data_IF_923133346859
#
_entry.id   IF_923133346859
#
_cell.length_a   1.000
_cell.length_b   1.000
_cell.length_c   1.000
_cell.angle_alpha   90.00
_cell.angle_beta   90.00
_cell.angle_gamma   90.00
#
_symmetry.space_group_name_H-M   'P 1'
#
loop_
_entity.id
_entity.type
_entity.pdbx_description
1 polymer ?
#
# COMPACT_ATOMS: atom_id res chain seq x y z
N UNK A 1 -41.87 -3.53 16.19
CA UNK A 1 -40.79 -3.60 16.01
C UNK A 1 -39.60 -4.51 15.32
N UNK A 2 -40.08 -4.50 13.73
CA UNK A 2 -38.92 -5.67 12.81
C UNK A 2 -37.16 -4.75 13.40
N UNK A 3 -36.44 -5.85 14.14
CA UNK A 3 -35.20 -5.22 14.13
C UNK A 3 -33.94 -5.11 12.77
N UNK A 4 -34.23 -3.97 12.51
CA UNK A 4 -33.22 -3.75 11.23
C UNK A 4 -32.09 -4.97 10.92
N UNK A 5 -32.26 -5.55 10.28
CA UNK A 5 -31.09 -6.74 9.99
C UNK A 5 -30.11 -6.15 9.75
N UNK A 6 -28.97 -6.46 9.91
CA UNK A 6 -27.74 -5.99 10.01
C UNK A 6 -27.08 -6.68 8.40
N UNK A 7 -27.12 -5.91 7.87
CA UNK A 7 -26.16 -6.41 6.05
C UNK A 7 -25.23 -5.60 5.83
N UNK A 8 -24.24 -6.17 4.70
CA UNK A 8 -23.20 -6.08 4.53
C UNK A 8 -22.16 -4.63 4.65
N UNK A 9 -23.50 -3.17 4.32
CA UNK A 9 -23.42 -2.13 4.43
C UNK A 9 -22.67 -1.62 5.49
N UNK A 10 -23.73 -2.12 7.11
CA UNK A 10 -23.00 -2.17 8.07
C UNK A 10 -21.44 -2.44 8.56
N UNK A 11 -21.06 -3.66 7.75
CA UNK A 11 -20.01 -4.52 8.07
C UNK A 11 -19.34 -2.90 7.76
N UNK A 12 -18.61 -2.99 6.15
CA UNK A 12 -18.02 -1.99 5.50
C UNK A 12 -18.32 -0.76 6.40
N UNK A 13 -19.50 -0.13 6.57
CA UNK A 13 -19.67 1.13 7.01
C UNK A 13 -18.78 1.60 8.40
N UNK A 14 -18.75 0.41 9.54
CA UNK A 14 -17.95 -0.01 10.45
C UNK A 14 -16.30 0.23 10.12
N UNK A 15 -16.05 -0.73 9.41
CA UNK A 15 -15.08 -0.71 8.42
C UNK A 15 -14.20 0.31 8.22
N UNK A 16 -14.89 1.19 7.21
CA UNK A 16 -14.44 2.27 6.10
C UNK A 16 -14.00 3.60 7.52
N UNK A 17 -15.20 3.45 8.52
CA UNK A 17 -14.92 4.65 9.99
C UNK A 17 -13.75 4.03 10.63
N UNK A 18 -13.47 3.23 10.98
CA UNK A 18 -12.32 2.99 12.19
C UNK A 18 -11.18 2.74 11.41
N UNK A 19 -10.84 2.40 9.64
CA UNK A 19 -9.65 1.60 9.04
C UNK A 19 -8.66 3.42 9.26
N UNK A 20 -9.14 4.67 8.65
CA UNK A 20 -8.16 5.66 9.01
C UNK A 20 -7.60 6.04 10.00
N UNK A 21 -8.75 5.82 11.38
CA UNK A 21 -8.15 6.44 13.10
C UNK A 21 -7.32 5.49 13.66
N UNK A 22 -7.95 4.24 12.93
CA UNK A 22 -6.60 3.05 13.55
C UNK A 22 -5.52 3.29 13.18
N UNK A 23 -5.31 3.68 11.80
CA UNK A 23 -4.13 3.92 11.10
C UNK A 23 -3.22 4.92 11.80
N UNK A 24 -3.76 5.80 12.38
CA UNK A 24 -3.24 6.77 13.24
C UNK A 24 -2.44 6.80 14.57
N UNK A 25 -2.95 5.74 15.30
CA UNK A 25 -2.45 5.40 16.44
C UNK A 25 -1.60 3.82 16.40
N UNK A 26 -2.22 2.83 15.67
CA UNK A 26 -1.54 1.66 15.35
C UNK A 26 -1.71 1.20 13.71
N UNK A 27 -0.70 1.78 12.99
CA UNK A 27 -0.95 1.16 11.38
C UNK A 27 -1.17 -0.08 11.47
N UNK A 28 -0.13 -0.77 12.38
CA UNK A 28 -0.48 -2.45 12.47
C UNK A 28 -2.18 -2.77 12.30
N UNK A 29 -3.12 -2.15 12.95
CA UNK A 29 -4.53 -2.45 13.36
C UNK A 29 -4.78 -2.44 12.37
N UNK A 30 -4.51 -1.95 11.13
CA UNK A 30 -4.85 -2.15 9.85
C UNK A 30 -5.36 -4.30 9.08
N UNK A 31 -4.49 -4.63 9.65
CA UNK A 31 -4.56 -6.08 9.70
C UNK A 31 -5.88 -6.63 10.24
N UNK A 32 -6.15 -6.00 11.64
CA UNK A 32 -6.98 -6.75 12.25
C UNK A 32 -8.07 -6.31 11.42
N UNK A 33 -8.37 -4.93 10.95
CA UNK A 33 -9.71 -4.07 10.57
C UNK A 33 -10.10 -4.88 9.43
N UNK A 34 -9.17 -5.16 8.47
CA UNK A 34 -9.27 -6.35 7.27
C UNK A 34 -9.61 -7.46 8.14
N UNK A 35 -9.63 -8.43 8.49
CA UNK A 35 -10.03 -9.73 9.05
C UNK A 35 -10.84 -9.90 9.64
N UNK A 36 -11.33 -8.61 10.39
CA UNK A 36 -12.47 -9.02 11.22
C UNK A 36 -13.63 -8.71 10.47
N UNK A 37 -13.27 -7.23 9.69
CA UNK A 37 -14.59 -7.21 8.07
C UNK A 37 -14.76 -8.05 7.40
N UNK A 38 -13.95 -8.99 7.03
CA UNK A 38 -13.46 -10.65 6.00
C UNK A 38 -14.61 -11.31 6.88
N UNK A 39 -14.29 -11.60 8.26
CA UNK A 39 -15.10 -12.54 8.68
C UNK A 39 -16.40 -12.47 9.22
N UNK A 40 -16.48 -11.17 9.43
CA UNK A 40 -17.83 -10.38 9.62
C UNK A 40 -19.27 -10.40 8.27
N UNK A 41 -18.29 -10.32 6.95
CA UNK A 41 -18.89 -10.39 5.83
C UNK A 41 -19.23 -11.80 5.58
N UNK A 42 -18.27 -12.83 5.82
CA UNK A 42 -18.00 -13.62 5.48
C UNK A 42 -19.23 -15.10 6.07
N UNK A 43 -19.09 -14.31 7.63
CA UNK A 43 -20.34 -14.52 8.39
C UNK A 43 -21.76 -14.42 8.09
N UNK A 44 -22.69 -13.30 7.59
CA UNK A 44 -23.51 -13.02 7.21
C UNK A 44 -23.68 -13.56 6.25
N UNK A 45 -22.75 -13.61 4.97
CA UNK A 45 -23.11 -14.75 3.57
C UNK A 45 -23.42 -16.05 4.02
N UNK A 46 -22.88 -16.63 4.96
CA UNK A 46 -23.39 -18.11 5.01
C UNK A 46 -24.53 -18.03 5.87
N UNK A 47 -24.32 -17.43 6.66
CA UNK A 47 -26.22 -17.17 7.54
C UNK A 47 -27.10 -16.73 6.18
N UNK A 48 -26.83 -16.03 5.11
CA UNK A 48 -27.70 -15.90 4.13
C UNK A 48 -27.88 -16.61 3.39
N UNK A 49 -27.43 -18.14 3.25
CA UNK A 49 -27.12 -19.27 2.54
C UNK A 49 -26.50 -19.29 0.92
N UNK A 50 -25.26 -18.27 1.02
CA UNK A 50 -24.36 -18.03 0.15
C UNK A 50 -23.61 -19.58 -0.07
N UNK A 51 -23.98 -20.06 -1.16
CA UNK A 51 -23.09 -21.20 -2.40
C UNK A 51 -21.77 -20.43 -2.74
N UNK A 52 -20.37 -20.66 -2.55
CA UNK A 52 -19.32 -20.18 -3.52
C UNK A 52 -19.79 -21.11 -4.56
N UNK A 53 -19.31 -19.54 -5.11
CA UNK A 53 -19.38 -20.12 -7.14
C UNK A 53 -18.32 -19.33 -7.49
N UNK A 54 -17.14 -19.88 -8.00
CA UNK A 54 -15.81 -18.83 -8.33
C UNK A 54 -16.03 -18.99 -9.92
N UNK A 55 -16.25 -17.79 -10.18
CA UNK A 55 -16.64 -17.36 -11.79
C UNK A 55 -15.44 -16.05 -11.16
N UNK A 56 -14.38 -16.72 -11.63
CA UNK A 56 -13.08 -15.62 -11.33
C UNK A 56 -12.78 -15.06 -12.23
N UNK A 57 -12.60 -13.93 -11.87
CA UNK A 57 -12.13 -12.69 -12.85
C UNK A 57 -10.32 -12.99 -13.13
N UNK A 58 -10.19 -12.41 -14.71
CA UNK A 58 -8.62 -12.53 -14.34
C UNK A 58 -7.65 -12.24 -13.58
N UNK A 59 -8.06 -11.11 -12.48
CA UNK A 59 -7.33 -10.81 -11.73
C UNK A 59 -7.17 -11.60 -10.67
N UNK A 60 -8.71 -12.39 -10.59
CA UNK A 60 -8.45 -13.52 -8.97
C UNK A 60 -7.55 -14.81 -9.99
N UNK A 61 -7.93 -14.72 -10.53
CA UNK A 61 -7.15 -16.03 -11.14
C UNK A 61 -5.10 -15.88 -11.38
N UNK A 62 -4.91 -14.96 -11.45
CA UNK A 62 -3.47 -14.59 -11.35
C UNK A 62 -3.27 -14.17 -10.37
N UNK A 63 -4.29 -13.23 -9.04
CA UNK A 63 -3.49 -13.78 -7.47
C UNK A 63 -3.64 -14.91 -7.03
N UNK A 64 -4.56 -16.04 -7.86
CA UNK A 64 -4.40 -17.13 -6.77
C UNK A 64 -3.10 -18.23 -7.72
N UNK A 65 -2.80 -17.67 -8.82
CA UNK A 65 -1.32 -18.35 -9.49
C UNK A 65 -0.22 -18.05 -8.31
N UNK A 66 -0.20 -16.55 -8.26
CA UNK A 66 0.71 -16.16 -7.23
C UNK A 66 0.64 -16.43 -5.79
N UNK A 67 -0.15 -16.62 -5.04
CA UNK A 67 -0.29 -17.80 -4.00
C UNK A 67 -0.02 -19.25 -4.13
N UNK A 68 -0.13 -19.83 -5.27
CA UNK A 68 0.31 -21.02 -5.34
C UNK A 68 1.74 -20.76 -5.38
N UNK A 69 1.93 -20.12 -6.31
CA UNK A 69 3.60 -19.73 -6.47
C UNK A 69 4.30 -19.40 -4.74
N UNK A 70 3.59 -18.64 -4.31
CA UNK A 70 4.09 -18.91 -2.85
C UNK A 70 4.42 -20.27 -1.60
N UNK A 71 3.27 -20.63 -1.86
CA UNK A 71 3.35 -21.63 -1.16
C UNK A 71 4.28 -22.87 -2.26
N UNK A 72 4.22 -23.62 -3.08
CA UNK A 72 5.15 -23.67 -3.71
C UNK A 72 6.61 -23.69 -3.71
N UNK A 73 6.98 -22.24 -3.23
CA UNK A 73 8.19 -21.85 -2.97
C UNK A 73 8.86 -22.27 -1.60
N UNK A 74 8.55 -22.90 -0.77
CA UNK A 74 8.27 -23.47 0.79
C UNK A 74 9.60 -24.72 0.21
N UNK A 75 9.36 -24.92 -1.13
CA UNK A 75 10.26 -26.45 -1.39
C UNK A 75 11.75 -26.09 -1.56
N UNK A 76 11.71 -24.75 -2.08
CA UNK A 76 13.29 -24.41 -2.09
C UNK A 76 13.45 -23.01 -1.39
N UNK A 77 12.47 -22.74 -0.28
CA UNK A 77 12.91 -22.11 0.50
C UNK A 77 14.43 -22.17 1.61
N UNK A 78 15.03 -21.11 1.55
CA UNK A 78 15.84 -21.08 2.96
C UNK A 78 15.52 -20.92 4.11
N UNK A 79 13.95 -20.41 4.28
CA UNK A 79 13.04 -20.55 5.62
C UNK A 79 11.88 -21.43 5.81
N UNK A 80 11.11 -22.66 5.24
CA UNK A 80 10.30 -22.79 4.92
C UNK A 80 9.11 -22.72 5.54
N UNK A 81 9.22 -22.92 6.87
CA UNK A 81 8.21 -22.96 7.88
C UNK A 81 7.55 -21.60 7.92
N UNK A 82 8.45 -20.34 7.75
CA UNK A 82 8.11 -19.22 7.49
C UNK A 82 7.65 -18.71 6.17
N UNK A 83 8.09 -19.38 5.66
CA UNK A 83 7.37 -18.97 3.56
C UNK A 83 6.02 -19.91 3.98
N UNK A 84 5.37 -20.80 4.71
CA UNK A 84 4.34 -21.08 4.91
C UNK A 84 3.30 -20.79 5.36
N UNK A 85 3.86 -20.11 6.87
CA UNK A 85 3.05 -19.20 7.47
C UNK A 85 2.64 -18.07 6.99
N UNK A 86 3.78 -17.03 6.17
CA UNK A 86 3.46 -16.22 5.74
C UNK A 86 2.25 -16.34 4.93
N UNK A 87 2.61 -17.20 3.85
CA UNK A 87 1.66 -17.70 2.45
C UNK A 87 0.30 -17.63 2.86
N UNK A 88 0.19 -18.34 4.11
CA UNK A 88 -1.15 -19.00 4.81
C UNK A 88 -1.83 -17.27 5.09
N UNK A 89 -0.89 -16.47 5.54
CA UNK A 89 -2.00 -15.12 6.13
C UNK A 89 -1.85 -14.46 4.73
N UNK A 90 -0.68 -14.23 3.97
CA UNK A 90 -1.46 -13.51 2.47
C UNK A 90 -2.68 -14.18 1.37
N UNK A 91 -2.41 -15.68 1.64
CA UNK A 91 -3.60 -16.17 0.78
C UNK A 91 -5.05 -15.68 1.95
N UNK A 92 -4.86 -15.73 3.05
CA UNK A 92 -6.34 -15.13 4.08
C UNK A 92 -6.54 -13.79 3.68
N UNK A 93 -5.59 -13.03 3.33
CA UNK A 93 -5.70 -11.19 3.32
C UNK A 93 -6.56 -10.95 1.71
N UNK A 94 -5.92 -12.19 0.58
CA UNK A 94 -6.54 -12.29 -0.48
C UNK A 94 -7.66 -12.34 -0.69
N UNK A 95 -8.38 -13.40 0.25
CA UNK A 95 -9.63 -14.16 0.09
C UNK A 95 -11.11 -12.87 0.75
N UNK A 96 -10.17 -12.33 2.05
CA UNK A 96 -10.55 -11.10 2.71
C UNK A 96 -10.80 -9.88 2.11
N UNK A 97 -10.09 -9.58 1.27
CA UNK A 97 -9.55 -8.27 0.42
C UNK A 97 -10.65 -8.90 -0.87
N UNK A 98 -11.04 -9.65 -1.63
CA UNK A 98 -11.72 -10.10 -2.10
C UNK A 98 -13.15 -10.06 -1.83
N UNK A 99 -13.44 -10.68 -0.74
CA UNK A 99 -14.79 -10.09 0.25
C UNK A 99 -15.12 -9.23 -0.16
N UNK A 100 -14.43 -8.30 0.56
CA UNK A 100 -14.75 -6.75 0.65
C UNK A 100 -14.83 -6.25 -0.59
N UNK A 101 -14.05 -6.25 -1.35
CA UNK A 101 -14.44 -5.45 -2.67
C UNK A 101 -15.69 -6.00 -3.03
N UNK A 102 -16.01 -7.50 -3.68
CA UNK A 102 -17.13 -7.99 -3.61
C UNK A 102 -18.35 -7.21 -3.01
N UNK A 103 -18.18 -7.08 -1.82
CA UNK A 103 -19.48 -6.68 -0.93
C UNK A 103 -19.56 -4.71 -1.15
N UNK A 104 -18.33 -4.85 -1.61
CA UNK A 104 -18.34 -2.67 -1.70
C UNK A 104 -19.16 -2.56 -3.32
N UNK A 105 -18.86 -3.55 -4.49
CA UNK A 105 -19.72 -3.54 -5.91
C UNK A 105 -20.93 -3.85 -5.50
N UNK A 106 -21.12 -4.28 -4.91
CA UNK A 106 -22.85 -4.88 -4.74
C UNK A 106 -23.57 -4.13 -4.01
N UNK A 107 -23.74 -2.68 -2.74
CA UNK A 107 -24.44 -1.96 -2.02
C UNK A 107 -25.38 -1.14 -3.53
N UNK A 108 -26.52 -0.91 -2.80
CA UNK A 108 -27.33 -0.18 -3.62
C UNK A 108 -26.80 1.40 -3.03
N UNK A 109 -27.80 2.26 -3.82
CA UNK A 109 -27.52 3.61 -3.80
C UNK A 109 -27.64 4.08 -2.16
N UNK A 110 -28.58 3.41 -1.20
CA UNK A 110 -28.96 3.92 0.11
C UNK A 110 -27.48 3.49 0.77
N UNK A 111 -27.14 2.08 1.16
CA UNK A 111 -26.25 1.53 1.89
C UNK A 111 -24.70 1.95 1.09
N UNK A 112 -24.49 2.68 0.03
CA UNK A 112 -23.11 2.98 -0.41
C UNK A 112 -22.90 4.64 -0.20
N UNK A 113 -24.23 5.30 -0.09
CA UNK A 113 -24.33 6.69 0.44
C UNK A 113 -23.54 6.39 2.12
N UNK A 114 -24.43 5.35 3.04
CA UNK A 114 -24.01 5.16 4.17
C UNK A 114 -22.58 4.62 4.42
N UNK A 115 -21.86 4.19 3.61
CA UNK A 115 -20.49 3.89 3.41
C UNK A 115 -19.45 5.29 3.45
N UNK A 116 -19.72 5.56 2.40
CA UNK A 116 -19.10 7.32 2.06
C UNK A 116 -19.28 7.77 2.99
N UNK A 117 -20.19 8.66 3.96
CA UNK A 117 -20.45 9.02 5.28
C UNK A 117 -19.21 8.26 6.18
N UNK A 118 -18.97 7.94 6.32
CA UNK A 118 -18.53 6.37 6.99
C UNK A 118 -16.59 6.54 6.72
N UNK A 119 -16.49 6.60 5.20
CA UNK A 119 -15.24 7.10 5.09
C UNK A 119 -15.23 8.31 5.71
N UNK A 120 -15.79 9.30 5.43
CA UNK A 120 -15.63 10.86 5.57
C UNK A 120 -15.96 11.01 6.97
N UNK A 121 -15.99 10.43 8.03
CA UNK A 121 -15.95 10.36 9.22
C UNK A 121 -15.21 9.95 9.38
N UNK A 122 -14.30 9.07 9.56
CA UNK A 122 -13.38 7.88 9.57
C UNK A 122 -12.03 9.13 8.87
N UNK A 123 -12.16 9.83 7.75
CA UNK A 123 -10.84 10.41 7.83
C UNK A 123 -11.01 11.77 8.44
N UNK A 124 -12.24 12.28 8.66
CA UNK A 124 -12.19 13.60 9.48
C UNK A 124 -11.21 13.10 10.88
N UNK A 125 -11.76 12.07 11.35
CA UNK A 125 -11.18 12.03 13.19
C UNK A 125 -9.74 11.43 12.85
N UNK A 126 -9.35 10.73 12.00
CA UNK A 126 -8.07 10.80 11.52
C UNK A 126 -7.21 12.00 11.13
N UNK A 127 -7.53 12.88 10.40
CA UNK A 127 -7.32 14.02 10.09
C UNK A 127 -6.85 14.96 11.58
N UNK A 128 -7.81 14.49 12.35
CA UNK A 128 -8.16 15.52 13.36
C UNK A 128 -6.92 15.10 14.26
N UNK A 129 -6.85 13.64 14.16
CA UNK A 129 -6.21 12.90 15.54
C UNK A 129 -4.64 13.22 14.92
N UNK A 130 -4.24 13.54 13.58
CA UNK A 130 -3.13 13.69 13.62
C UNK A 130 -2.61 14.81 13.82
N UNK A 131 -3.36 15.87 13.56
CA UNK A 131 -3.29 17.39 13.95
C UNK A 131 -2.81 17.55 14.98
N UNK A 132 -4.04 17.22 15.77
CA UNK A 132 -3.77 17.30 17.62
C UNK A 132 -2.46 16.60 17.82
N UNK A 133 -2.05 15.25 17.20
CA UNK A 133 -1.24 14.86 17.65
C UNK A 133 0.78 15.92 17.40
N UNK A 134 0.47 16.68 16.25
CA UNK A 134 1.04 17.42 16.03
C UNK A 134 1.81 18.92 16.93
N UNK A 135 0.12 19.13 17.05
CA UNK A 135 -0.04 20.02 18.37
C UNK A 135 0.21 19.61 19.54
N UNK A 136 0.27 18.39 20.35
CA UNK A 136 0.39 18.10 21.36
C UNK A 136 1.79 17.30 21.41
N UNK A 137 2.55 17.53 20.68
CA UNK A 137 3.81 16.64 20.38
C UNK A 137 3.97 14.89 20.36
N UNK A 138 2.91 14.57 20.49
CA UNK A 138 2.44 12.98 20.20
C UNK A 138 2.02 12.46 21.26
N UNK A 139 0.85 13.26 22.15
CA UNK A 139 0.53 13.19 23.12
C UNK A 139 -0.74 11.53 23.32
N UNK A 140 -1.83 11.42 22.29
CA UNK A 140 -2.22 10.42 22.18
C UNK A 140 -1.13 9.10 22.13
N UNK A 141 0.05 9.37 21.31
CA UNK A 141 0.52 7.93 21.25
C UNK A 141 1.46 8.00 22.87
N UNK A 142 1.98 9.17 23.21
CA UNK A 142 2.31 8.88 24.67
C UNK A 142 1.72 8.14 25.37
N UNK A 143 -0.01 8.42 25.38
CA UNK A 143 -1.18 8.04 26.41
C UNK A 143 -0.95 6.41 26.14
N UNK A 144 -0.65 5.72 24.49
CA UNK A 144 -0.56 4.43 24.65
C UNK A 144 0.42 3.26 25.14
N UNK A 145 1.32 4.33 25.13
CA UNK A 145 3.02 3.84 25.35
C UNK A 145 3.19 3.38 27.20
N UNK A 146 3.94 2.48 27.51
CA UNK A 146 3.85 1.99 29.10
C UNK A 146 5.39 2.80 28.58
N UNK A 147 5.83 3.24 30.17
CA UNK A 147 6.87 4.48 30.51
C UNK A 147 7.73 4.43 29.78
N UNK A 148 8.51 2.71 30.13
CA UNK A 148 9.48 2.35 29.14
C UNK A 148 9.72 2.47 27.91
N UNK A 149 8.78 1.87 27.30
CA UNK A 149 8.38 2.76 25.89
C UNK A 149 8.47 3.80 25.31
N UNK A 150 7.56 4.60 25.91
CA UNK A 150 8.04 5.85 25.92
C UNK A 150 9.16 6.96 25.91
N UNK A 151 10.09 6.19 27.01
CA UNK A 151 11.52 6.79 27.37
C UNK A 151 12.06 6.29 25.76
N UNK A 152 12.36 5.08 24.95
CA UNK A 152 13.06 4.55 24.43
C UNK A 152 12.66 5.30 22.85
N UNK A 153 10.80 5.80 22.70
CA UNK A 153 10.32 6.36 21.95
C UNK A 153 10.76 7.61 22.00
N UNK A 154 10.93 8.58 22.97
CA UNK A 154 11.75 9.94 22.91
C UNK A 154 12.96 10.06 22.18
N UNK A 155 13.78 8.48 22.26
CA UNK A 155 14.79 8.39 21.60
C UNK A 155 14.95 8.59 19.92
N UNK A 156 13.73 7.92 19.38
CA UNK A 156 13.74 7.59 17.89
C UNK A 156 12.78 8.80 17.56
N UNK A 157 11.61 9.32 18.03
CA UNK A 157 10.63 9.65 17.46
C UNK A 157 11.25 10.92 16.59
N UNK A 158 12.68 11.33 16.44
CA UNK A 158 12.62 12.45 15.73
C UNK A 158 12.34 12.97 14.07
N UNK A 159 11.72 11.22 13.74
CA UNK A 159 11.88 11.38 11.86
C UNK A 159 10.86 10.41 11.54
N UNK A 160 10.15 9.56 11.88
CA UNK A 160 9.40 8.84 11.49
C UNK A 160 7.70 8.16 11.89
N UNK A 161 7.56 8.95 12.65
CA UNK A 161 6.29 8.40 13.56
C UNK A 161 4.94 8.64 12.66
N UNK A 162 4.66 9.65 11.44
CA UNK A 162 3.01 9.72 10.50
C UNK A 162 3.41 8.76 9.67
N UNK A 163 4.80 7.94 9.06
CA UNK A 163 4.89 8.06 7.42
C UNK A 163 4.06 6.82 7.37
N UNK A 164 3.18 5.80 8.23
CA UNK A 164 2.33 4.88 7.54
C UNK A 164 0.73 5.21 8.31
N UNK A 165 0.46 6.44 8.63
CA UNK A 165 -0.96 6.78 9.01
C UNK A 165 -0.61 7.67 7.72
N UNK A 166 -0.05 8.34 7.26
CA UNK A 166 -0.12 9.57 6.12
C UNK A 166 -0.37 8.46 5.04
N UNK A 167 0.82 7.45 4.93
CA UNK A 167 0.03 6.24 3.86
C UNK A 167 -1.71 6.11 3.43
N UNK A 168 -2.10 5.93 4.54
CA UNK A 168 -3.14 5.13 4.64
C UNK A 168 -4.51 6.04 4.27
N UNK A 169 -4.10 7.77 4.60
CA UNK A 169 -4.68 9.08 4.36
C UNK A 169 -4.72 9.61 3.25
N UNK A 170 -3.21 9.06 2.51
CA UNK A 170 -2.96 9.60 1.18
C UNK A 170 -3.89 8.56 0.46
N UNK A 171 -3.82 7.24 0.47
CA UNK A 171 -4.04 7.00 -0.50
C UNK A 171 -5.85 6.35 -0.28
N UNK A 172 -6.57 6.73 0.58
CA UNK A 172 -7.73 6.83 1.02
C UNK A 172 -8.12 8.15 0.28
N UNK A 173 -7.69 9.26 0.74
CA UNK A 173 -8.32 10.74 0.41
C UNK A 173 -8.70 10.92 -0.78
N UNK A 174 -7.97 10.68 -1.99
CA UNK A 174 -7.98 10.77 -3.38
C UNK A 174 -9.32 10.22 -3.64
N UNK A 175 -9.81 8.68 -3.82
CA UNK A 175 -11.06 7.84 -3.91
C UNK A 175 -11.77 8.64 -3.08
N UNK A 176 -12.01 8.87 -1.84
CA UNK A 176 -12.86 9.40 -0.92
C UNK A 176 -13.50 10.55 -1.51
N UNK A 177 -12.46 11.47 -2.03
CA UNK A 177 -12.78 12.97 -2.19
C UNK A 177 -13.72 12.87 -3.29
N UNK A 178 -13.58 11.95 -4.62
CA UNK A 178 -14.06 11.96 -5.65
C UNK A 178 -15.91 11.20 -5.24
N UNK A 179 -15.94 10.22 -4.02
CA UNK A 179 -17.19 9.71 -3.75
C UNK A 179 -18.08 10.87 -2.84
N UNK A 180 -17.25 12.01 -2.27
CA UNK A 180 -17.93 12.91 -1.45
C UNK A 180 -18.39 13.93 -1.98
N UNK A 181 -17.56 13.84 -3.77
CA UNK A 181 -17.76 15.35 -4.53
C UNK A 181 -19.46 14.82 -5.57
N UNK A 182 -19.41 13.30 -6.05
CA UNK A 182 -20.48 12.43 -6.17
C UNK A 182 -21.55 12.75 -5.50
N UNK A 183 -22.00 12.43 -4.34
CA UNK A 183 -22.92 13.34 -3.32
C UNK A 183 -23.15 14.08 -3.32
N UNK A 184 -22.57 14.95 -3.91
CA UNK A 184 -23.03 16.52 -4.23
C UNK A 184 -22.20 17.62 -2.85
N UNK A 185 -21.71 16.83 -2.12
CA UNK A 185 -20.64 17.62 -0.76
C UNK A 185 -19.26 18.41 -0.68
N UNK A 186 -19.36 19.12 -2.39
CA UNK A 186 -18.47 19.54 -2.97
C UNK A 186 -17.29 20.35 -1.63
N UNK A 187 -17.90 21.29 -1.30
CA UNK A 187 -17.29 21.97 0.30
C UNK A 187 -16.24 20.40 1.24
N UNK A 188 -16.78 19.57 1.29
CA UNK A 188 -16.42 18.72 2.38
C UNK A 188 -15.32 18.08 1.35
N UNK A 189 -15.17 17.23 0.23
CA UNK A 189 -14.55 17.16 -1.01
C UNK A 189 -12.99 17.73 -0.48
N UNK A 190 -13.59 19.27 -1.21
CA UNK A 190 -12.26 19.93 -1.03
C UNK A 190 -11.44 20.63 0.20
N UNK A 191 -12.32 20.15 1.14
CA UNK A 191 -11.93 20.36 2.96
C UNK A 191 -11.01 18.77 2.97
N UNK A 192 -11.60 18.30 2.36
CA UNK A 192 -10.30 16.33 2.54
C UNK A 192 -8.87 16.86 2.16
N UNK A 193 -9.22 17.43 0.44
CA UNK A 193 -8.20 17.51 -0.24
C UNK A 193 -7.23 18.54 0.46
N UNK A 194 -7.56 19.68 0.69
CA UNK A 194 -6.84 20.90 1.42
C UNK A 194 -6.05 20.20 3.35
N UNK A 195 -7.32 19.44 4.13
CA UNK A 195 -6.60 18.70 5.04
C UNK A 195 -5.41 17.72 4.62
N UNK A 196 -5.58 16.95 3.48
CA UNK A 196 -4.27 16.28 3.06
C UNK A 196 -3.18 17.03 2.89
N UNK A 197 -3.10 18.15 1.86
CA UNK A 197 -1.89 19.20 1.75
C UNK A 197 -1.46 19.30 2.89
N UNK A 198 -2.25 20.31 3.84
CA UNK A 198 -1.74 20.58 4.77
C UNK A 198 -0.99 19.61 5.51
N UNK A 199 -1.62 18.53 5.75
CA UNK A 199 -0.86 17.15 7.07
C UNK A 199 0.33 16.60 5.85
N UNK A 200 0.23 16.82 4.75
CA UNK A 200 1.32 16.17 3.75
C UNK A 200 2.61 16.99 4.53
N UNK A 201 2.51 18.92 4.64
CA UNK A 201 3.79 19.57 4.96
C UNK A 201 4.37 18.96 6.60
N UNK A 202 3.13 18.98 7.27
CA UNK A 202 3.21 18.80 8.70
C UNK A 202 3.64 17.67 9.00
N UNK A 203 3.24 16.30 8.76
CA UNK A 203 4.22 14.85 9.12
C UNK A 203 5.36 14.39 8.21
N UNK A 204 6.26 15.09 7.66
CA UNK A 204 7.26 14.70 7.29
C UNK A 204 7.75 13.77 6.46
N UNK A 205 6.11 13.10 5.62
CA UNK A 205 6.10 12.24 5.37
C UNK A 205 6.38 12.80 3.40
N UNK A 206 7.69 12.37 3.29
CA UNK A 206 8.58 12.80 1.87
C UNK A 206 7.75 10.97 1.14
N UNK A 207 8.08 10.15 1.26
CA UNK A 207 7.59 9.28 0.56
C UNK A 207 5.91 9.40 0.14
N UNK A 208 5.25 9.75 1.01
CA UNK A 208 4.01 9.81 0.72
C UNK A 208 3.44 11.40 -0.08
N UNK A 209 4.10 12.16 0.47
CA UNK A 209 4.18 13.90 -0.83
C UNK A 209 4.33 13.24 -2.08
N UNK A 210 5.56 12.71 -2.16
CA UNK A 210 5.78 12.69 -4.09
C UNK A 210 5.01 11.69 -4.36
N UNK A 211 4.67 10.41 -3.28
CA UNK A 211 3.68 9.49 -4.03
C UNK A 211 2.27 9.91 -4.85
N UNK A 212 2.08 11.26 -3.57
CA UNK A 212 0.47 11.58 -4.19
C UNK A 212 0.97 12.79 -5.72
N UNK A 213 1.97 13.55 -5.78
CA UNK A 213 2.75 14.27 -6.71
C UNK A 213 2.63 13.28 -8.00
N UNK A 214 2.68 12.15 -8.32
CA UNK A 214 2.81 11.41 -9.40
C UNK A 214 1.73 10.90 -9.81
N UNK A 215 0.50 10.40 -8.18
CA UNK A 215 -0.36 10.10 -8.38
C UNK A 215 -1.68 11.24 -9.23
N UNK A 216 -1.37 12.43 -8.84
CA UNK A 216 -2.32 13.81 -9.29
C UNK A 216 -1.65 14.05 -10.59
N UNK A 217 -0.23 13.54 -11.12
CA UNK A 217 0.21 13.67 -12.39
C UNK A 217 -0.36 12.50 -13.12
N UNK A 218 -0.80 11.47 -12.84
CA UNK A 218 -1.55 10.63 -13.54
C UNK A 218 -2.99 10.78 -13.62
N UNK A 219 -3.54 11.42 -12.65
CA UNK A 219 -4.56 11.85 -13.17
C UNK A 219 -5.46 12.82 -14.07
N UNK A 220 -4.00 14.09 -13.96
CA UNK A 220 -4.10 14.89 -14.64
C UNK A 220 -3.46 14.16 -15.97
N UNK A 221 -3.00 13.41 -16.30
CA UNK A 221 -3.16 12.86 -17.68
C UNK A 221 -3.58 12.60 -17.60
N UNK A 222 -4.45 11.36 -17.06
CA UNK A 222 -5.65 10.59 -17.67
C UNK A 222 -7.29 11.20 -18.26
N UNK A 223 -7.19 12.45 -17.42
CA UNK A 223 -8.45 13.72 -17.48
C UNK A 223 -7.73 13.45 -19.38
N UNK A 224 -6.85 13.78 -19.80
CA UNK A 224 -6.42 14.31 -21.07
C UNK A 224 -6.16 13.91 -21.99
N UNK A 225 -5.41 12.73 -21.68
CA UNK A 225 -5.23 11.77 -22.26
C UNK A 225 -5.05 10.14 -21.78
N UNK A 226 -6.15 9.47 -21.85
CA UNK A 226 -6.74 8.13 -21.19
C UNK A 226 -5.60 6.97 -21.62
N UNK A 227 -5.75 7.17 -22.75
CA UNK A 227 -4.77 6.07 -23.57
C UNK A 227 -3.10 6.01 -22.95
N UNK A 228 -2.73 7.40 -23.24
CA UNK A 228 -1.33 7.66 -22.85
C UNK A 228 -1.31 7.55 -21.40
N UNK A 229 -1.96 7.84 -20.37
CA UNK A 229 -1.71 7.46 -18.95
C UNK A 229 -2.04 6.09 -19.00
N UNK A 230 -2.34 5.43 -19.58
CA UNK A 230 -2.81 3.91 -19.23
C UNK A 230 -1.56 2.88 -19.66
N UNK A 231 -1.48 2.92 -21.06
CA UNK A 231 -0.44 2.32 -21.86
C UNK A 231 1.05 2.96 -21.15
N UNK A 232 1.33 4.51 -21.21
CA UNK A 232 2.40 5.31 -20.07
C UNK A 232 3.07 4.07 -18.83
N UNK A 233 1.54 4.35 -17.81
CA UNK A 233 2.12 2.97 -16.67
C UNK A 233 2.23 1.87 -16.94
N UNK A 234 1.79 0.92 -17.49
CA UNK A 234 1.82 0.13 -17.88
C UNK A 234 3.26 -0.18 -18.73
N UNK A 235 3.40 0.66 -19.57
CA UNK A 235 4.98 0.38 -19.63
C UNK A 235 6.36 0.72 -19.07
N UNK A 236 5.98 1.69 -17.94
CA UNK A 236 6.92 2.14 -16.66
C UNK A 236 6.93 0.72 -15.94
N UNK A 237 5.42 0.34 -15.62
CA UNK A 237 5.53 -0.94 -15.05
C UNK A 237 6.61 -2.42 -15.54
N UNK A 238 5.82 -2.82 -16.67
CA UNK A 238 6.94 -3.40 -17.40
C UNK A 238 8.45 -3.45 -17.62
N UNK A 239 8.88 -2.07 -17.46
CA UNK A 239 10.17 -1.70 -17.52
C UNK A 239 10.90 -2.03 -16.10
N UNK A 240 10.20 -1.14 -15.36
CA UNK A 240 10.90 -0.90 -14.08
C UNK A 240 10.66 -2.03 -13.25
N UNK A 241 9.58 -3.10 -13.25
CA UNK A 241 9.69 -4.27 -12.51
C UNK A 241 10.43 -5.50 -13.40
N UNK A 242 10.45 -5.59 -14.54
CA UNK A 242 11.04 -6.57 -15.51
C UNK A 242 12.15 -6.45 -15.18
N UNK A 243 12.55 -5.79 -15.79
CA UNK A 243 13.99 -4.65 -16.08
C UNK A 243 14.85 -4.34 -15.18
N UNK A 244 13.78 -3.89 -13.96
CA UNK A 244 14.24 -3.06 -13.00
C UNK A 244 16.03 -3.81 -12.58
N UNK A 245 15.97 -5.22 -12.11
CA UNK A 245 17.47 -5.58 -11.63
C UNK A 245 18.47 -5.33 -12.48
N UNK A 246 18.34 -5.83 -13.18
CA UNK A 246 19.25 -5.25 -14.79
C UNK A 246 19.75 -3.66 -14.84
N UNK A 247 18.93 -2.91 -15.10
CA UNK A 247 19.11 -1.81 -15.11
C UNK A 247 19.89 -1.14 -13.60
N UNK A 248 19.50 -1.43 -12.85
CA UNK A 248 20.23 -1.27 -11.03
C UNK A 248 21.78 -1.72 -10.86
N UNK A 249 21.45 -3.65 -11.43
CA UNK A 249 23.02 -4.09 -11.88
C UNK A 249 24.03 -3.27 -12.70
N UNK A 250 23.72 -2.32 -13.73
CA UNK A 250 24.84 -1.12 -14.80
C UNK A 250 24.57 -0.04 -14.15
N UNK A 251 24.12 0.24 -12.85
CA UNK A 251 24.34 1.37 -12.34
C UNK A 251 25.44 1.83 -11.45
N UNK A 252 26.31 2.94 -11.65
CA UNK A 252 27.74 2.76 -10.89
C UNK A 252 27.75 2.75 -9.85
N UNK A 253 29.05 2.56 -9.43
CA UNK A 253 28.73 2.05 -7.63
C UNK A 253 28.64 3.50 -6.61
N UNK A 254 27.53 2.97 -6.07
CA UNK A 254 27.22 4.17 -4.86
C UNK A 254 27.94 5.26 -4.58
N UNK A 255 28.96 5.07 -4.56
CA UNK A 255 30.03 6.39 -4.41
C UNK A 255 30.29 7.38 -5.28
N UNK A 256 29.69 7.25 -6.57
CA UNK A 256 29.43 7.76 -7.49
C UNK A 256 28.71 8.51 -8.09
N UNK A 257 27.64 8.43 -7.10
CA UNK A 257 25.92 8.69 -7.02
C UNK A 257 26.22 10.24 -5.69
N UNK A 258 26.87 9.58 -4.16
CA UNK A 258 27.11 10.78 -4.07
C UNK A 258 28.43 11.94 -3.94
N UNK A 259 28.96 11.56 -5.11
CA UNK A 259 30.08 12.69 -5.81
C UNK A 259 28.88 13.23 -6.71
N UNK A 260 28.28 12.81 -7.30
CA UNK A 260 27.02 13.80 -7.58
C UNK A 260 26.51 14.49 -7.11
N UNK A 261 25.45 13.90 -6.23
CA UNK A 261 24.70 14.10 -5.31
C UNK A 261 24.55 14.43 -3.97
N UNK A 262 25.59 14.76 -3.55
CA UNK A 262 25.79 14.28 -1.85
C UNK A 262 24.46 15.19 -1.33
N UNK A 263 23.48 15.61 -1.16
CA UNK A 263 22.69 16.27 -0.83
C UNK A 263 21.16 15.45 -0.42
N UNK A 264 21.78 13.60 -1.05
CA UNK A 264 20.41 13.01 -0.79
C UNK A 264 20.15 12.80 0.28
N UNK A 265 18.67 12.41 1.02
CA UNK A 265 18.48 12.05 1.98
C UNK A 265 19.11 10.46 2.54
N UNK A 266 19.20 10.66 3.80
CA UNK A 266 19.75 9.80 4.82
C UNK A 266 18.97 7.75 3.97
N UNK A 267 17.98 8.47 4.20
CA UNK A 267 16.91 7.08 3.79
C UNK A 267 17.31 6.58 2.38
N UNK A 268 17.47 7.56 1.33
CA UNK A 268 17.73 7.25 -0.11
C UNK A 268 19.08 6.46 -0.11
N UNK A 269 20.10 7.02 0.64
CA UNK A 269 21.50 6.58 0.93
C UNK A 269 21.42 4.71 1.11
N UNK A 270 20.76 4.62 2.63
CA UNK A 270 20.06 3.44 2.56
C UNK A 270 19.63 2.51 2.02
N UNK A 271 18.43 2.79 1.03
CA UNK A 271 18.06 1.81 0.34
C UNK A 271 18.88 1.56 -0.78
N UNK A 272 19.32 2.58 -1.22
CA UNK A 272 20.59 1.82 -2.61
C UNK A 272 21.76 1.13 -2.59
N UNK A 273 21.82 1.12 -0.83
CA UNK A 273 23.16 0.09 -0.46
C UNK A 273 22.28 -1.30 -0.41
N UNK A 274 21.01 -1.22 0.48
CA UNK A 274 20.18 -2.72 0.42
C UNK A 274 20.07 -3.00 -0.80
N UNK A 275 19.50 -2.00 -2.42
CA UNK A 275 19.26 -2.14 -3.34
C UNK A 275 20.21 -3.20 -4.02
N UNK A 276 21.66 -2.94 -4.03
CA UNK A 276 22.78 -2.97 -4.74
C UNK A 276 23.22 -4.53 -4.24
N UNK A 277 23.04 -4.71 -2.77
CA UNK A 277 23.03 -6.43 -2.33
C UNK A 277 22.03 -6.85 -2.43
N UNK A 278 21.01 -6.84 -2.82
CA UNK A 278 19.52 -7.32 -3.24
C UNK A 278 19.41 -7.79 -4.78
N UNK A 279 20.29 -7.00 -5.44
CA UNK A 279 20.59 -7.26 -6.72
C UNK A 279 21.78 -8.35 -7.06
N UNK A 280 22.73 -8.59 -6.62
CA UNK A 280 23.30 -9.51 -6.49
C UNK A 280 23.25 -10.74 -5.79
N UNK A 281 22.10 -10.57 -5.44
CA UNK A 281 21.40 -12.09 -4.57
C UNK A 281 20.57 -12.27 -5.80
N UNK A 282 19.45 -11.83 -6.37
CA UNK A 282 18.84 -11.68 -7.50
C UNK A 282 19.42 -12.58 -8.11
N UNK A 283 20.61 -12.37 -9.04
CA UNK A 283 21.30 -12.86 -10.10
C UNK A 283 21.87 -14.07 -9.29
N UNK A 284 22.00 -14.39 -8.00
CA UNK A 284 21.80 -16.01 -8.03
C UNK A 284 21.15 -16.89 -7.98
N UNK A 285 20.04 -16.47 -8.22
CA UNK A 285 18.48 -17.39 -8.48
C UNK A 285 17.55 -16.54 -8.97
N UNK A 286 17.71 -15.93 -10.12
CA UNK A 286 17.26 -15.28 -10.72
C UNK A 286 16.03 -15.67 -11.77
N UNK A 287 15.66 -17.26 -11.71
CA UNK A 287 14.44 -17.62 -12.33
C UNK A 287 13.63 -17.82 -10.96
N UNK A 288 13.54 -18.64 -9.42
CA UNK A 288 12.79 -18.90 -8.89
C UNK A 288 13.64 -18.22 -7.69
N UNK A 289 14.08 -17.22 -7.28
CA UNK A 289 14.16 -16.89 -6.20
C UNK A 289 14.91 -17.78 -4.63
N UNK A 290 14.45 -17.18 -3.57
CA UNK A 290 14.76 -17.72 -2.35
C UNK A 290 13.95 -18.71 -1.61
N UNK A 291 12.54 -18.13 -1.97
CA UNK A 291 11.36 -19.08 -1.36
C UNK A 291 11.06 -17.25 -0.51
N UNK A 292 8.97 -17.17 -0.72
CA UNK A 292 8.43 -16.10 -0.30
C UNK A 292 9.00 -15.92 1.42
N UNK A 293 8.64 -14.55 1.47
CA UNK A 293 9.17 -13.88 3.14
C UNK A 293 10.84 -14.30 3.45
N UNK A 294 11.65 -14.82 2.42
CA UNK A 294 12.62 -15.48 2.81
C UNK A 294 13.55 -13.95 3.22
N UNK A 295 13.57 -12.75 2.71
CA UNK A 295 14.25 -11.56 2.94
C UNK A 295 14.28 -11.70 4.53
N UNK A 296 13.16 -11.57 5.39
CA UNK A 296 13.45 -11.87 7.23
C UNK A 296 14.31 -13.07 7.36
N UNK A 297 14.58 -14.23 6.82
CA UNK A 297 15.91 -15.19 6.91
C UNK A 297 16.67 -15.10 6.52
N UNK A 298 17.41 -14.05 5.70
CA UNK A 298 18.66 -13.85 5.52
C UNK A 298 19.00 -12.83 5.86
N UNK A 299 18.63 -12.11 7.21
CA UNK A 299 18.56 -11.50 7.99
C UNK A 299 19.89 -12.29 9.11
N UNK A 300 20.72 -11.62 9.19
CA UNK A 300 21.82 -12.47 10.20
C UNK A 300 22.54 -11.41 10.99
N UNK A 301 22.66 -10.86 12.10
CA UNK A 301 22.84 -10.50 12.83
C UNK A 301 24.78 -10.30 12.90
N UNK A 302 25.48 -11.94 12.64
CA UNK A 302 27.11 -11.83 12.41
C UNK A 302 27.10 -11.55 10.58
N UNK A 303 26.50 -11.04 9.90
CA UNK A 303 26.47 -10.42 8.81
C UNK A 303 26.20 -8.70 8.49
N UNK A 304 26.20 -8.04 9.71
CA UNK A 304 26.01 -6.97 9.98
C UNK A 304 27.37 -5.98 10.01
N UNK A 305 27.30 -5.03 8.80
CA UNK A 305 28.36 -4.45 8.69
C UNK A 305 28.46 -2.92 8.44
N UNK A 306 30.03 -2.29 8.78
CA UNK A 306 29.84 -0.82 8.42
C UNK A 306 29.78 -0.23 7.21
N UNK A 307 28.54 0.62 6.75
CA UNK A 307 28.33 1.17 5.70
C UNK A 307 28.28 2.47 5.54
N UNK A 308 30.04 2.92 4.85
CA UNK A 308 29.70 5.01 5.42
C UNK A 308 30.42 5.28 3.56
N UNK A 309 29.59 6.12 3.47
CA UNK A 309 29.69 7.07 2.41
C UNK A 309 30.62 8.39 2.66
N UNK A 310 31.40 8.56 1.68
CA UNK A 310 32.08 10.01 2.26
C UNK A 310 32.48 11.19 0.84
N UNK A 311 32.09 12.36 1.10
CA UNK A 311 31.69 12.90 -0.12
C UNK A 311 33.26 14.38 0.31
N UNK A 312 34.27 14.46 -0.59
CA UNK A 312 35.38 15.37 -0.59
C UNK A 312 36.21 14.63 1.09
N UNK A 313 36.54 13.38 0.83
CA UNK A 313 37.34 13.13 2.37
C UNK A 313 36.50 13.64 3.86
N UNK A 314 35.41 13.82 3.65
CA UNK A 314 34.32 13.75 4.87
C UNK A 314 33.41 12.75 4.48
N UNK A 315 33.17 12.31 5.88
CA UNK A 315 32.17 10.89 6.15
C UNK A 315 30.36 11.69 6.10
N UNK A 316 30.03 11.97 5.11
CA UNK A 316 28.46 12.27 5.37
C UNK A 316 27.37 10.92 5.50
N UNK A 317 27.54 9.53 5.75
CA UNK A 317 26.52 8.80 6.37
C UNK A 317 27.37 7.57 6.26
N UNK A 318 26.95 7.10 7.59
CA UNK A 318 27.71 5.80 8.60
C UNK A 318 26.22 5.03 9.21
N UNK A 319 26.31 3.55 8.59
CA UNK A 319 25.41 2.82 9.38
C UNK A 319 26.18 1.22 9.76
N UNK A 320 25.71 1.36 10.83
CA UNK A 320 26.09 -0.20 11.08
C UNK A 320 24.50 -1.25 10.95
N UNK A 321 24.57 -1.73 9.80
CA UNK A 321 23.39 -2.51 9.47
C UNK A 321 23.66 -3.65 8.63
N UNK A 322 22.53 -4.78 9.16
CA UNK A 322 22.89 -5.94 7.92
C UNK A 322 22.63 -5.78 6.39
N UNK A 323 23.11 -6.53 5.50
CA UNK A 323 23.03 -5.86 3.84
C UNK A 323 21.05 -6.20 3.56
N UNK A 324 20.32 -6.85 4.08
CA UNK A 324 19.20 -7.15 3.99
C UNK A 324 18.29 -6.77 5.33
N UNK A 325 18.09 -5.92 5.83
CA UNK A 325 17.23 -5.78 7.61
C UNK A 325 16.29 -6.65 7.59
N UNK A 326 15.27 -6.41 6.85
CA UNK A 326 14.22 -7.14 7.11
C UNK A 326 13.66 -7.13 5.89
N UNK A 327 13.40 -6.40 4.63
CA UNK A 327 13.20 -6.29 3.46
C UNK A 327 13.93 -5.26 2.82
N UNK A 328 13.62 -5.15 1.22
CA UNK A 328 14.52 -4.24 0.78
C UNK A 328 13.92 -3.00 0.36
N UNK A 329 12.58 -2.56 1.22
CA UNK A 329 12.07 -1.56 0.47
C UNK A 329 11.20 -1.14 -0.62
N UNK A 330 11.58 -2.01 -1.55
CA UNK A 330 10.96 -2.09 -2.67
C UNK A 330 10.23 -3.09 -3.19
N UNK A 331 8.97 -2.86 -3.08
CA UNK A 331 8.16 -4.46 -3.61
C UNK A 331 8.63 -4.91 -5.24
N UNK A 332 9.25 -4.49 -5.57
CA UNK A 332 9.79 -5.12 -7.10
C UNK A 332 10.90 -6.19 -7.17
N UNK A 333 11.63 -5.29 -6.62
CA UNK A 333 12.86 -5.87 -5.66
C UNK A 333 12.87 -6.79 -4.58
N UNK A 334 11.67 -6.90 -3.99
CA UNK A 334 11.61 -8.01 -2.98
C UNK A 334 10.72 -9.23 -3.48
N UNK A 335 9.83 -9.01 -4.82
CA UNK A 335 9.01 -10.42 -5.52
C UNK A 335 10.56 -10.95 -6.39
N UNK A 336 11.42 -10.31 -6.99
CA UNK A 336 12.69 -10.91 -7.44
C UNK A 336 13.21 -11.06 -6.66
N UNK A 337 13.81 -11.20 -5.59
CA UNK A 337 14.58 -12.09 -4.64
C UNK A 337 14.35 -13.36 -4.20
N UNK A 338 12.58 -13.18 -3.75
CA UNK A 338 11.92 -14.32 -3.13
C UNK A 338 11.59 -15.39 -4.20
N UNK A 339 10.87 -15.21 -5.30
CA UNK A 339 10.30 -15.53 -6.06
C UNK A 339 10.60 -15.53 -7.55
N UNK A 340 12.09 -14.67 -7.77
CA UNK A 340 12.56 -14.84 -9.33
C UNK A 340 11.53 -14.18 -9.92
N UNK A 341 12.18 -14.00 -11.66
CA UNK A 341 11.74 -13.80 -12.81
C UNK A 341 10.20 -14.29 -12.51
N UNK A 342 9.52 -15.47 -12.49
CA UNK A 342 8.55 -16.07 -12.25
C UNK A 342 7.66 -15.62 -11.75
N UNK A 343 8.17 -15.25 -9.99
CA UNK A 343 7.10 -14.25 -9.31
C UNK A 343 6.85 -12.59 -10.16
N UNK A 344 8.00 -12.24 -10.11
CA UNK A 344 7.56 -10.65 -10.72
C UNK A 344 6.85 -10.49 -12.38
N UNK A 345 7.03 -11.96 -13.37
CA UNK A 345 6.17 -11.38 -14.56
C UNK A 345 5.15 -11.60 -13.63
N UNK A 346 4.79 -12.35 -12.93
CA UNK A 346 3.50 -12.58 -12.03
C UNK A 346 2.49 -11.47 -11.61
N UNK A 347 3.32 -10.89 -10.89
CA UNK A 347 3.12 -9.56 -10.02
C UNK A 347 3.04 -8.56 -11.12
N UNK A 348 3.61 -8.12 -12.13
CA UNK A 348 3.88 -7.43 -13.31
C UNK A 348 2.21 -7.99 -14.22
N UNK A 349 1.96 -8.51 -14.19
CA UNK A 349 0.86 -9.14 -14.82
C UNK A 349 -0.46 -9.09 -14.00
N UNK A 350 -0.59 -9.01 -12.34
CA UNK A 350 -1.39 -8.38 -11.90
C UNK A 350 -1.81 -7.15 -11.72
N UNK A 351 -0.33 -5.94 -11.75
CA UNK A 351 -0.75 -5.18 -12.05
C UNK A 351 -1.41 -4.10 -13.52
N UNK A 352 -0.74 -5.31 -14.47
CA UNK A 352 -1.13 -4.63 -15.83
C UNK A 352 -2.22 -4.94 -16.30
N UNK A 353 -3.29 -6.10 -15.82
CA UNK A 353 -4.61 -5.99 -15.22
C UNK A 353 -5.64 -5.09 -14.35
N UNK A 354 -5.03 -4.66 -13.59
CA UNK A 354 -5.30 -3.67 -12.74
C UNK A 354 -5.51 -2.13 -13.44
N UNK A 355 -4.31 -1.91 -14.04
CA UNK A 355 -4.26 -0.76 -14.70
C UNK A 355 -5.43 -0.78 -15.70
N UNK A 356 -5.26 -1.69 -16.61
CA UNK A 356 -6.32 -2.09 -18.06
C UNK A 356 -7.32 -1.97 -17.74
N UNK A 357 -8.19 -2.91 -15.88
CA UNK A 357 -9.60 -2.47 -15.49
C UNK A 357 -9.74 -0.99 -15.20
N UNK A 358 -9.05 -0.28 -14.29
CA UNK A 358 -8.94 1.20 -13.67
C UNK A 358 -9.58 2.26 -14.87
N UNK A 359 -8.26 1.74 -15.79
CA UNK A 359 -8.41 2.76 -17.16
C UNK A 359 -8.64 2.99 -18.50
N UNK A 360 -9.92 1.32 -18.38
CA UNK A 360 -10.73 1.09 -19.43
C UNK A 360 -11.97 2.29 -19.41
N UNK A 361 -11.95 3.00 -18.72
CA UNK A 361 -13.61 3.63 -18.57
C UNK A 361 -12.61 5.29 -18.84
N UNK A 362 -13.12 6.03 -19.84
CA UNK A 362 -12.58 7.30 -20.14
C UNK A 362 -13.52 7.86 -19.49
N UNK A 363 -13.42 7.71 -17.93
CA UNK A 363 -14.15 8.73 -16.97
C UNK A 363 -12.79 9.21 -15.80
N UNK A 364 -13.56 10.56 -15.74
CA UNK A 364 -13.15 11.03 -14.19
C UNK A 364 -12.89 10.10 -13.27
N UNK A 365 -13.99 8.56 -13.09
CA UNK A 365 -13.69 7.95 -12.18
C UNK A 365 -12.00 7.31 -12.02
N UNK A 366 -12.12 6.84 -13.36
CA UNK A 366 -11.15 6.01 -14.34
C UNK A 366 -9.19 6.69 -13.77
N UNK A 367 -9.45 7.62 -14.17
CA UNK A 367 -8.56 8.74 -13.70
C UNK A 367 -8.15 9.07 -12.13
N UNK A 368 -9.02 9.19 -11.55
CA UNK A 368 -8.61 9.11 -9.83
C UNK A 368 -8.45 7.57 -9.42
N UNK A 369 -8.76 6.80 -9.81
CA UNK A 369 -8.33 5.25 -9.88
C UNK A 369 -7.01 4.94 -10.25
N UNK A 370 -6.48 5.45 -11.06
CA UNK A 370 -5.14 5.17 -11.70
C UNK A 370 -4.54 6.14 -11.04
N UNK A 371 -4.44 7.51 -10.90
CA UNK A 371 -3.73 8.21 -9.78
C UNK A 371 -3.48 7.20 -8.41
N UNK A 372 -4.65 7.04 -8.00
CA UNK A 372 -4.17 6.04 -6.67
C UNK A 372 -3.66 5.27 -6.53
N UNK A 373 -3.78 4.19 -7.46
CA UNK A 373 -3.16 3.08 -8.49
C UNK A 373 -1.60 3.46 -8.32
N UNK A 374 -1.37 4.32 -8.80
CA UNK A 374 0.13 4.85 -9.25
C UNK A 374 0.88 5.51 -7.92
N UNK A 375 0.05 6.17 -6.81
CA UNK A 375 0.16 6.42 -5.83
C UNK A 375 0.85 5.07 -4.42
N UNK A 376 0.35 3.99 -4.78
CA UNK A 376 0.52 3.02 -4.22
C UNK A 376 1.15 1.80 -4.49
N UNK A 377 1.49 2.29 -6.02
CA UNK A 377 2.80 1.23 -6.33
C UNK A 377 4.15 2.10 -6.03
N UNK A 378 4.30 3.24 -6.07
CA UNK A 378 5.41 4.31 -5.63
C UNK A 378 5.73 3.99 -4.25
N UNK A 379 4.51 4.30 -3.47
CA UNK A 379 4.69 3.63 -1.87
C UNK A 379 5.11 1.89 -1.59
N UNK A 380 5.06 1.39 -2.34
CA UNK A 380 5.23 -0.45 -2.71
C UNK A 380 6.65 -0.09 -3.08
N UNK A 381 7.04 0.61 -3.90
CA UNK A 381 8.76 0.42 -4.64
C UNK A 381 9.83 1.29 -3.72
N UNK A 382 9.10 1.96 -2.68
CA UNK A 382 9.56 2.91 -1.90
C UNK A 382 10.04 2.75 -0.11
N UNK A 383 8.74 2.56 0.08
CA UNK A 383 8.52 2.63 1.75
C UNK A 383 8.50 1.04 2.62
N UNK A 384 7.57 0.08 1.94
CA UNK A 384 7.44 -0.64 2.72
C UNK A 384 7.79 -1.80 2.50
N UNK A 385 8.04 -3.66 2.66
CA UNK A 385 7.88 -4.71 2.74
C UNK A 385 6.74 -5.22 2.05
N UNK A 386 6.88 -5.44 0.98
CA UNK A 386 5.31 -6.14 0.14
C UNK A 386 4.48 -6.91 1.10
N UNK A 387 5.15 -7.63 1.62
CA UNK A 387 4.10 -8.68 2.35
C UNK A 387 3.64 -8.12 4.11
N UNK A 388 3.75 -7.60 4.58
CA UNK A 388 3.29 -6.64 5.61
C UNK A 388 2.05 -6.70 5.48
N UNK A 389 1.57 -7.17 6.24
CA UNK A 389 -0.07 -7.64 6.79
C UNK A 389 -0.92 -6.44 6.67
N UNK A 390 -0.27 -5.08 7.30
CA UNK A 390 -1.05 -4.02 7.45
C UNK A 390 -0.87 -3.22 6.32
N UNK A 391 -0.09 -3.24 4.87
CA UNK A 391 0.04 -2.63 3.87
C UNK A 391 -0.95 -3.35 3.07
N UNK A 392 -0.93 -4.89 3.26
CA UNK A 392 -1.75 -5.28 2.47
C UNK A 392 -3.33 -5.37 2.33
N UNK A 393 -3.35 -4.77 3.86
CA UNK A 393 -4.34 -4.63 4.45
C UNK A 393 -5.10 -3.39 3.52
N UNK A 394 -4.12 -2.45 3.58
CA UNK A 394 -4.47 -0.95 3.44
C UNK A 394 -4.98 -1.18 1.87
N UNK A 395 -3.82 -1.53 1.36
CA UNK A 395 -3.92 -2.02 -0.21
C UNK A 395 -5.63 -2.44 -0.75
N UNK A 396 -6.03 -3.37 0.05
CA UNK A 396 -7.18 -3.86 -0.20
C UNK A 396 -8.42 -3.24 0.11
N UNK A 397 -8.09 -2.53 1.27
CA UNK A 397 -9.45 -1.61 1.59
C UNK A 397 -9.59 -0.16 0.75
N UNK A 398 -8.28 -0.16 0.45
CA UNK A 398 -8.20 1.65 -0.64
C UNK A 398 -9.25 0.91 -2.14
N UNK A 399 -8.70 -0.43 -2.30
CA UNK A 399 -8.80 -1.05 -3.43
C UNK A 399 -10.45 -1.16 -3.40
N UNK A 400 -11.18 -1.56 -2.42
CA UNK A 400 -12.47 -1.50 -1.84
C UNK A 400 -13.08 -0.08 -2.32
N UNK A 401 -12.78 0.95 -1.35
CA UNK A 401 -12.93 2.21 -1.79
C UNK A 401 -12.85 2.60 -3.32
N UNK A 402 -12.34 2.28 -3.95
CA UNK A 402 -11.53 2.73 -5.60
C UNK A 402 -12.81 1.96 -6.36
N UNK A 403 -13.54 1.12 -5.74
CA UNK A 403 -14.44 -0.26 -6.17
C UNK A 403 -15.76 0.75 -6.32
N UNK A 404 -16.21 1.43 -5.24
CA UNK A 404 -17.21 2.21 -4.84
C UNK A 404 -17.68 2.92 -5.64
N UNK A 405 -16.59 3.76 -6.52
CA UNK A 405 -16.94 4.78 -7.33
C UNK A 405 -17.35 4.14 -8.83
N UNK A 406 -17.15 2.50 -9.00
CA UNK A 406 -17.25 2.78 -10.18
C UNK A 406 -19.03 2.23 -10.07
N UNK A 407 -19.46 1.52 -9.23
CA UNK A 407 -20.63 1.00 -8.86
C UNK A 407 -21.88 2.09 -8.31
N UNK A 408 -22.80 2.44 -9.27
CA UNK A 408 -23.48 3.40 -9.42
C UNK A 408 -23.39 4.40 -9.96
N UNK A 409 -24.42 4.73 -10.99
CA UNK A 409 -24.74 6.07 -11.95
C UNK A 409 -25.48 6.59 -10.90
N UNK A 410 -25.14 7.35 -10.21
CA UNK A 410 -26.06 8.48 -9.43
C UNK A 410 -26.50 9.64 -10.36
N UNK A 411 -27.66 9.18 -10.75
CA UNK A 411 -27.93 9.68 -11.88
C UNK A 411 -28.48 11.39 -10.98
N UNK A 412 -27.67 12.68 -11.22
CA UNK A 412 -27.78 13.78 -10.63
C UNK A 412 -28.97 13.90 -11.87
N UNK A 413 -29.94 14.33 -11.53
CA UNK A 413 -31.53 14.98 -12.20
C UNK A 413 -30.68 16.35 -12.23
N UNK A 414 -30.47 16.68 -13.68
CA UNK A 414 -30.31 18.26 -13.79
C UNK A 414 -32.22 18.39 -13.89
N UNK A 415 -32.68 19.74 -13.51
CA UNK A 415 -31.84 20.93 -13.46
C UNK A 415 -31.41 21.83 -12.95
#
# INVERSE_FOLDING_TARGET
>A
MSIRRIDESHILGVAFAIMTPVSVISPKGMAVVLAATALGLASLRLAGGWRFNWQGSMVGKLIAAFVILCFLSAIWSIAPEKTLKTAAIFASEAIGGTLIILAATRLNVIQRTWVVHAICFGLAVAMAALFFEYLSGNALRFFFLTPENALEWKKIAHFKVYNASMTVIVLTTLPASLLIFRLGHRLLASMALAGLLGLTVIADADTSRVALVFGVVVVAVACWAPRIATVGLMTVLVIGILAGPAVLKETPPLQKYVDVLPQLPNSTYHRLIIWEEVVDRIWQRPVIGFGFDSSRGMTDAKTSQDFSLTYRGKRIYEIHSEPIPLHPHNAALQVWLELGGLGATLYTAILLVLVRLVGRSNSFQGAVGLGTLTTAIFISFTAYGAWQSWWQATLWMVAAVVALSFTGKVRLEDP
#
